data_IF_927487166576
#
_entry.id   IF_927487166576
#
_cell.length_a   1.000
_cell.length_b   1.000
_cell.length_c   1.000
_cell.angle_alpha   90.00
_cell.angle_beta   90.00
_cell.angle_gamma   90.00
#
_symmetry.space_group_name_H-M   'P 1'
#
loop_
_entity.id
_entity.type
_entity.pdbx_description
1 polymer ?
#
# COMPACT_ATOMS: atom_id res chain seq x y z
N UNK A 1 5.40 -4.23 -23.11
CA UNK A 1 5.38 -5.08 -21.97
C UNK A 1 3.65 -4.82 -21.31
N UNK A 2 3.46 -5.78 -20.61
CA UNK A 2 1.89 -6.09 -20.77
C UNK A 2 1.49 -4.80 -19.52
N UNK A 3 2.36 -4.32 -18.50
CA UNK A 3 1.86 -3.35 -17.13
C UNK A 3 1.13 -2.22 -17.54
N UNK A 4 1.28 -1.64 -18.53
CA UNK A 4 0.99 -0.36 -19.01
C UNK A 4 -0.39 -0.57 -19.66
N UNK A 5 -0.93 -1.04 -21.01
CA UNK A 5 -2.27 -1.59 -21.02
C UNK A 5 -3.02 -2.49 -20.14
N UNK A 6 -2.41 -3.22 -18.85
CA UNK A 6 -3.51 -3.59 -17.96
C UNK A 6 -3.62 -2.44 -16.77
N UNK A 7 -2.49 -1.50 -17.01
CA UNK A 7 -2.95 -0.59 -15.64
C UNK A 7 -4.27 0.34 -16.27
N UNK A 8 -3.77 1.03 -17.88
CA UNK A 8 -4.60 1.36 -18.74
C UNK A 8 -6.47 1.17 -18.51
N UNK A 9 -6.40 -0.43 -18.68
CA UNK A 9 -7.57 -0.75 -18.50
C UNK A 9 -8.01 -1.02 -16.99
N UNK A 10 -7.30 -1.28 -16.20
CA UNK A 10 -7.93 -0.87 -14.73
C UNK A 10 -8.64 0.39 -14.06
N UNK A 11 -7.58 1.47 -14.84
CA UNK A 11 -7.68 2.91 -14.30
C UNK A 11 -9.20 3.20 -15.07
N UNK A 12 -9.19 3.02 -16.62
CA UNK A 12 -10.30 2.92 -17.34
C UNK A 12 -11.93 2.68 -16.69
N UNK A 13 -11.59 1.11 -16.55
CA UNK A 13 -12.86 0.16 -15.63
C UNK A 13 -13.27 1.69 -14.32
N UNK A 14 -12.00 2.12 -13.36
CA UNK A 14 -12.20 2.14 -12.34
C UNK A 14 -12.95 4.20 -12.18
N UNK A 15 -12.72 4.29 -13.79
CA UNK A 15 -13.15 5.21 -13.85
C UNK A 15 -14.79 5.34 -14.06
N UNK A 16 -14.88 4.44 -15.32
CA UNK A 16 -16.44 4.36 -15.55
C UNK A 16 -17.26 3.90 -14.15
N UNK A 17 -16.85 3.29 -13.56
CA UNK A 17 -17.34 2.74 -12.43
C UNK A 17 -17.86 4.03 -11.57
N UNK A 18 -16.50 4.97 -10.84
CA UNK A 18 -16.90 6.30 -10.61
C UNK A 18 -17.53 7.22 -11.08
N UNK A 19 -17.45 7.43 -11.90
CA UNK A 19 -18.00 8.44 -13.40
C UNK A 19 -19.83 8.22 -12.70
N UNK A 20 -20.03 6.90 -12.09
CA UNK A 20 -21.45 6.67 -12.57
C UNK A 20 -21.89 7.06 -10.76
N UNK A 21 -21.04 6.71 -9.98
CA UNK A 21 -21.34 6.92 -8.60
C UNK A 21 -21.00 8.35 -8.08
N UNK A 22 -20.45 8.74 -8.24
CA UNK A 22 -19.97 10.54 -8.27
C UNK A 22 -19.35 11.23 -9.47
N UNK A 23 -19.90 11.87 -9.77
CA UNK A 23 -19.61 12.55 -11.35
C UNK A 23 -18.42 13.63 -10.91
N UNK A 24 -18.40 14.37 -9.51
CA UNK A 24 -17.23 14.95 -9.04
C UNK A 24 -16.17 14.15 -8.53
N UNK A 25 -16.33 13.15 -8.02
CA UNK A 25 -15.00 12.27 -7.77
C UNK A 25 -14.10 11.90 -8.94
N UNK A 26 -15.04 11.34 -10.10
CA UNK A 26 -14.56 11.42 -11.39
C UNK A 26 -13.71 12.44 -11.91
N UNK A 27 -14.25 13.49 -11.80
CA UNK A 27 -13.26 14.65 -12.33
C UNK A 27 -11.97 14.94 -11.46
N UNK A 28 -12.00 14.60 -10.33
CA UNK A 28 -10.79 15.09 -9.54
C UNK A 28 -9.89 13.35 -9.69
N UNK A 29 -10.62 11.90 -10.22
CA UNK A 29 -9.80 10.77 -10.60
C UNK A 29 -9.16 11.46 -12.03
N UNK A 30 -9.80 11.90 -12.65
CA UNK A 30 -9.92 12.17 -14.48
C UNK A 30 -8.38 13.33 -14.18
N UNK A 31 -8.39 14.11 -13.57
CA UNK A 31 -7.19 14.85 -13.39
C UNK A 31 -6.02 14.76 -12.41
N UNK A 32 -6.18 13.93 -11.52
CA UNK A 32 -4.91 12.82 -10.58
C UNK A 32 -4.90 12.10 -12.15
N UNK A 33 -5.30 11.25 -13.19
CA UNK A 33 -5.17 10.23 -14.34
C UNK A 33 -3.94 10.83 -15.25
N UNK A 34 -4.24 12.66 -15.21
CA UNK A 34 -3.57 13.16 -16.25
C UNK A 34 -2.13 13.39 -15.41
N UNK A 35 -2.18 13.80 -14.00
CA UNK A 35 -0.83 14.47 -13.72
C UNK A 35 -0.04 13.01 -13.49
N UNK A 36 -0.78 11.75 -13.33
CA UNK A 36 0.19 10.35 -13.16
C UNK A 36 0.35 10.19 -14.65
N UNK A 37 -0.45 10.23 -15.77
CA UNK A 37 0.68 10.23 -17.09
C UNK A 37 1.70 10.91 -17.40
N UNK A 38 1.41 12.35 -17.03
CA UNK A 38 2.62 13.45 -16.84
C UNK A 38 3.55 13.00 -16.13
N UNK A 39 3.80 12.49 -15.20
CA UNK A 39 5.28 12.39 -14.21
C UNK A 39 5.14 10.47 -15.23
N UNK A 40 4.63 9.66 -15.56
CA UNK A 40 4.90 8.72 -15.90
C UNK A 40 6.34 9.02 -17.19
N UNK A 41 5.34 9.86 -17.75
CA UNK A 41 6.56 10.49 -18.97
C UNK A 41 7.61 11.48 -18.70
N UNK A 42 7.68 12.43 -17.53
CA UNK A 42 8.63 13.00 -16.92
C UNK A 42 9.75 12.03 -16.82
N UNK A 43 9.51 10.78 -15.41
CA UNK A 43 9.98 9.72 -14.84
C UNK A 43 10.41 9.12 -16.03
N UNK A 44 9.98 9.00 -17.49
CA UNK A 44 11.03 7.78 -18.88
C UNK A 44 12.05 9.43 -19.05
N UNK A 45 11.71 10.21 -19.33
CA UNK A 45 12.67 11.64 -20.10
C UNK A 45 13.78 12.46 -19.07
N UNK A 46 13.41 12.28 -17.77
CA UNK A 46 14.65 12.94 -16.64
C UNK A 46 15.51 11.99 -16.15
N UNK A 47 14.42 10.29 -15.74
CA UNK A 47 15.75 9.51 -15.29
C UNK A 47 16.39 8.18 -16.08
N UNK A 48 17.52 8.66 -16.64
CA UNK A 48 17.78 7.65 -18.02
C UNK A 48 18.45 7.09 -17.57
N UNK A 49 19.31 6.94 -15.83
CA UNK A 49 20.21 5.94 -15.73
C UNK A 49 19.35 5.90 -13.81
N UNK A 50 18.39 4.83 -13.75
CA UNK A 50 17.74 4.45 -12.72
C UNK A 50 19.22 4.32 -11.56
N UNK A 51 20.30 3.79 -11.57
CA UNK A 51 21.44 3.56 -10.76
C UNK A 51 21.66 4.99 -10.17
N UNK A 52 21.46 6.30 -10.76
CA UNK A 52 22.09 7.45 -10.14
C UNK A 52 21.25 7.67 -9.32
N UNK A 53 20.04 7.18 -8.61
CA UNK A 53 19.34 7.79 -7.70
C UNK A 53 19.68 6.63 -6.29
N UNK A 54 20.31 5.84 -6.60
CA UNK A 54 21.36 4.90 -5.86
C UNK A 54 22.39 6.29 -4.79
N UNK A 55 22.49 7.06 -5.33
CA UNK A 55 23.76 8.07 -5.25
C UNK A 55 23.18 8.83 -3.89
N UNK A 56 21.77 9.10 -4.08
CA UNK A 56 20.65 10.13 -3.77
C UNK A 56 19.70 9.33 -1.97
N UNK A 57 20.53 8.29 -1.56
CA UNK A 57 19.91 7.65 -1.06
C UNK A 57 19.46 8.15 0.44
N UNK A 58 20.58 8.78 1.29
CA UNK A 58 20.07 9.33 2.19
C UNK A 58 19.54 10.72 1.99
N UNK A 59 18.96 11.44 0.92
CA UNK A 59 18.53 12.26 0.44
C UNK A 59 17.00 11.95 0.38
N UNK A 60 16.62 11.12 -0.12
CA UNK A 60 15.56 10.31 -0.24
C UNK A 60 14.93 9.92 1.12
N UNK A 61 15.83 9.20 1.95
CA UNK A 61 15.40 8.94 3.26
C UNK A 61 14.47 10.28 3.64
N UNK A 62 15.10 10.93 4.04
CA UNK A 62 15.06 12.23 4.65
C UNK A 62 13.52 13.09 3.78
N UNK A 63 14.05 12.87 2.61
CA UNK A 63 12.60 13.41 1.97
C UNK A 63 10.99 12.77 1.82
N UNK A 64 11.77 11.28 2.31
CA UNK A 64 10.20 10.29 2.48
C UNK A 64 9.96 10.89 4.09
N UNK A 65 10.64 10.49 5.14
CA UNK A 65 10.14 11.29 6.50
C UNK A 65 9.69 12.51 6.54
N UNK A 66 10.34 13.47 5.52
CA UNK A 66 9.68 14.64 5.78
C UNK A 66 8.16 14.62 5.38
N UNK A 67 7.98 14.06 4.31
CA UNK A 67 6.52 13.80 3.73
C UNK A 67 5.70 12.99 4.22
N UNK A 68 6.30 12.32 5.32
CA UNK A 68 5.38 11.72 6.18
C UNK A 68 4.95 12.67 7.52
N UNK A 69 6.18 13.30 7.66
CA UNK A 69 5.79 14.16 8.73
C UNK A 69 4.60 15.43 8.03
N UNK A 70 4.72 15.93 7.37
CA UNK A 70 3.75 17.01 6.45
C UNK A 70 2.55 16.86 6.64
N UNK A 71 1.83 15.84 7.16
CA UNK A 71 0.26 15.79 6.97
C UNK A 71 0.13 16.23 8.84
N UNK A 72 1.24 16.15 9.69
CA UNK A 72 1.22 16.34 11.36
C UNK A 72 1.36 17.78 11.43
N UNK A 73 1.42 18.47 10.42
CA UNK A 73 1.78 20.26 10.79
C UNK A 73 0.52 20.44 11.01
N UNK A 74 0.31 21.48 12.34
CA UNK A 74 -1.30 21.60 12.41
C UNK A 74 -1.77 22.98 11.20
N UNK A 75 -0.85 23.37 10.48
CA UNK A 75 -0.99 24.32 9.49
C UNK A 75 -1.74 23.43 8.33
N UNK A 76 -0.97 22.61 7.55
CA UNK A 76 -1.13 21.99 6.61
C UNK A 76 -1.54 20.64 6.36
N UNK A 77 -1.66 20.12 7.85
CA UNK A 77 -2.60 18.80 7.94
C UNK A 77 -3.71 18.70 7.94
N UNK A 78 -4.67 18.20 6.87
CA UNK A 78 -6.48 17.90 7.61
C UNK A 78 -6.25 16.78 7.95
N UNK A 79 -7.61 16.66 8.90
CA UNK A 79 -8.31 15.51 9.73
C UNK A 79 -9.53 15.38 8.81
N UNK A 80 -9.68 14.26 7.91
CA UNK A 80 -10.60 13.55 7.75
C UNK A 80 -11.08 11.74 7.85
N UNK A 81 -12.07 11.79 8.83
CA UNK A 81 -12.54 10.63 9.58
C UNK A 81 -11.48 10.28 10.57
N UNK A 82 -10.86 11.08 11.71
CA UNK A 82 -10.08 10.82 12.20
C UNK A 82 -9.02 10.95 12.58
N UNK A 83 -8.18 10.55 11.25
CA UNK A 83 -6.98 10.67 10.29
C UNK A 83 -6.18 11.59 9.73
N UNK A 84 -5.20 12.20 10.08
CA UNK A 84 -4.72 13.29 9.61
C UNK A 84 -3.59 12.91 8.98
N UNK A 85 -3.77 12.37 7.74
CA UNK A 85 -3.21 11.95 6.13
C UNK A 85 -2.85 12.77 4.60
N UNK A 86 -3.72 13.71 5.45
CA UNK A 86 -4.12 14.76 3.90
C UNK A 86 -3.39 15.97 3.74
N UNK A 87 -3.40 16.34 3.04
CA UNK A 87 -2.41 17.77 2.88
C UNK A 87 -3.57 18.28 1.81
N UNK A 88 -4.48 19.50 1.72
CA UNK A 88 -4.63 20.58 0.53
C UNK A 88 -3.91 21.32 -0.01
N UNK A 89 -4.08 21.13 -1.38
CA UNK A 89 -3.08 21.84 -2.31
C UNK A 89 -4.18 22.68 -3.44
N UNK A 90 -4.77 23.82 -2.70
CA UNK A 90 -5.78 24.74 -4.01
C UNK A 90 -6.61 23.54 -4.59
N UNK A 91 -7.15 23.19 -4.06
CA UNK A 91 -8.75 22.05 -3.90
C UNK A 91 -8.37 21.31 -4.13
N UNK A 92 -6.71 20.26 -4.55
CA UNK A 92 -6.63 18.93 -4.65
C UNK A 92 -6.54 18.42 -3.18
N UNK A 93 -7.03 17.22 -2.45
CA UNK A 93 -6.19 16.33 -1.49
C UNK A 93 -5.24 15.48 -1.78
N UNK A 94 -4.24 16.15 -1.28
CA UNK A 94 -3.09 14.76 -1.75
C UNK A 94 -2.71 13.94 -0.23
N UNK A 95 -2.08 12.47 -0.14
CA UNK A 95 -1.52 12.13 0.56
C UNK A 95 -0.27 11.96 -0.10
N UNK A 96 0.94 13.11 1.06
CA UNK A 96 2.17 13.19 1.23
C UNK A 96 2.63 11.25 1.56
N UNK A 97 2.57 10.05 2.36
CA UNK A 97 2.46 9.27 2.32
C UNK A 97 2.91 8.38 0.81
N UNK A 98 2.14 8.48 0.13
CA UNK A 98 2.32 8.06 -1.31
C UNK A 98 3.74 7.87 -2.08
N UNK A 99 3.65 9.20 -1.75
CA UNK A 99 5.22 9.82 -2.18
C UNK A 99 6.45 9.26 -1.38
N UNK A 100 5.88 9.84 -0.15
CA UNK A 100 7.25 8.77 0.67
C UNK A 100 7.83 7.50 1.04
N UNK A 101 6.57 6.49 0.33
CA UNK A 101 6.62 5.23 -0.05
C UNK A 101 7.50 4.66 -0.60
N UNK A 102 7.45 5.47 -1.93
CA UNK A 102 8.64 5.28 -3.23
C UNK A 102 10.11 5.68 -2.53
N UNK A 103 10.22 6.99 -2.47
CA UNK A 103 11.29 7.79 -1.45
C UNK A 103 12.03 6.64 -1.04
N UNK A 104 11.36 6.13 0.46
CA UNK A 104 11.86 5.18 1.12
C UNK A 104 12.06 3.86 1.04
N UNK A 105 11.50 3.56 -0.32
CA UNK A 105 11.85 2.30 -1.13
C UNK A 105 13.23 2.52 -1.93
N UNK A 106 13.18 3.90 -2.72
CA UNK A 106 14.64 3.83 -3.36
C UNK A 106 15.96 3.69 -2.06
N UNK A 107 15.61 4.87 -1.31
CA UNK A 107 16.67 4.62 0.09
C UNK A 107 16.79 3.09 0.55
N UNK A 108 16.02 2.11 0.60
CA UNK A 108 16.36 0.79 1.44
C UNK A 108 16.73 0.09 0.28
N UNK A 109 16.49 0.17 -1.07
CA UNK A 109 16.98 -0.50 -2.40
C UNK A 109 18.22 -0.16 -1.91
N UNK A 110 18.77 1.15 -2.14
CA UNK A 110 20.32 1.81 -2.18
C UNK A 110 20.75 0.90 -0.80
N UNK A 111 20.65 1.07 0.50
CA UNK A 111 21.06 0.70 1.81
C UNK A 111 21.04 -1.02 1.81
N UNK A 112 19.98 -1.53 1.57
CA UNK A 112 20.11 -3.08 1.74
C UNK A 112 21.65 -3.47 0.50
N UNK A 113 21.25 -2.99 -0.61
CA UNK A 113 22.36 -3.10 -1.83
C UNK A 113 23.65 -3.31 -1.32
N UNK A 114 24.26 -2.24 -0.50
CA UNK A 114 25.56 -1.33 -0.18
C UNK A 114 26.09 -2.52 0.77
N UNK A 115 25.15 -2.59 1.84
CA UNK A 115 25.36 -3.20 2.77
C UNK A 115 25.06 -5.07 3.51
N UNK A 116 24.32 -5.24 1.48
CA UNK A 116 23.62 -7.04 1.78
C UNK A 116 24.52 -7.70 2.27
N UNK A 117 26.15 -7.93 2.26
CA UNK A 117 27.25 -8.57 2.62
C UNK A 117 27.03 -8.64 3.99
N UNK A 118 27.43 -7.70 4.41
CA UNK A 118 27.48 -7.24 5.87
C UNK A 118 25.93 -7.92 6.53
N UNK A 119 25.32 -7.38 5.92
CA UNK A 119 23.50 -8.09 6.61
C UNK A 119 23.35 -9.59 6.47
N UNK A 120 24.35 -9.95 5.61
CA UNK A 120 24.13 -11.23 5.21
C UNK A 120 25.28 -11.85 6.88
N UNK A 121 25.93 -11.45 7.05
CA UNK A 121 27.21 -12.08 8.09
C UNK A 121 26.54 -11.94 9.34
N UNK A 122 26.04 -13.45 9.75
CA UNK A 122 25.58 -13.33 11.25
C UNK A 122 27.15 -13.58 12.47
N UNK A 123 27.46 -12.20 12.57
CA UNK A 123 28.84 -11.57 13.93
C UNK A 123 28.38 -12.18 14.87
N UNK A 124 26.75 -11.53 15.43
CA UNK A 124 26.11 -11.15 16.84
C UNK A 124 25.33 -12.41 17.18
N UNK A 125 25.97 -12.58 18.53
CA UNK A 125 24.78 -13.44 19.07
C UNK A 125 24.07 -13.30 20.54
N UNK A 126 22.98 -13.65 19.94
CA UNK A 126 21.95 -13.48 20.96
C UNK A 126 21.09 -14.71 21.49
N UNK A 127 21.90 -14.94 22.02
CA UNK A 127 21.46 -16.02 22.58
C UNK A 127 21.40 -17.32 21.60
N UNK A 128 20.28 -17.85 20.82
CA UNK A 128 20.65 -19.02 19.58
C UNK A 128 20.23 -18.07 18.62
N UNK A 129 20.21 -17.01 18.83
CA UNK A 129 19.85 -16.00 17.25
C UNK A 129 21.22 -15.66 16.79
N UNK A 130 21.44 -16.31 15.41
CA UNK A 130 22.36 -15.28 14.84
C UNK A 130 22.31 -13.92 14.22
N UNK A 131 22.15 -12.62 14.72
CA UNK A 131 22.17 -11.57 14.29
C UNK A 131 23.29 -11.06 13.55
N UNK A 132 23.07 -9.81 12.35
CA UNK A 132 24.21 -9.12 11.82
C UNK A 132 24.43 -8.01 12.79
N UNK A 133 25.94 -7.37 12.52
CA UNK A 133 25.89 -6.50 13.29
C UNK A 133 24.80 -5.34 13.64
N UNK A 134 24.98 -4.80 14.81
CA UNK A 134 23.71 -3.86 14.97
C UNK A 134 23.74 -2.65 14.27
N UNK A 135 25.08 -1.99 14.08
CA UNK A 135 25.80 -0.98 13.03
C UNK A 135 25.20 -0.98 12.00
N UNK A 136 24.83 -2.02 11.18
CA UNK A 136 24.56 -1.97 10.01
C UNK A 136 22.83 -2.47 9.69
N UNK A 137 22.81 -3.07 10.68
CA UNK A 137 20.73 -2.96 10.86
C UNK A 137 20.15 -1.70 11.42
N UNK A 138 20.69 -0.82 12.42
CA UNK A 138 20.58 0.07 13.21
C UNK A 138 19.88 1.10 11.60
N UNK A 139 20.66 2.23 10.92
CA UNK A 139 20.19 2.87 9.87
C UNK A 139 18.95 2.47 9.59
N UNK A 140 18.91 1.09 9.11
CA UNK A 140 17.72 0.78 8.13
C UNK A 140 16.35 0.62 9.41
N UNK A 141 16.89 -0.37 10.12
CA UNK A 141 15.39 -0.10 11.63
C UNK A 141 14.70 1.20 11.90
N UNK A 142 16.20 1.97 11.79
CA UNK A 142 15.68 3.17 12.45
C UNK A 142 15.19 3.80 11.24
N UNK A 143 15.30 4.38 10.17
CA UNK A 143 14.15 4.60 9.59
C UNK A 143 12.86 3.74 9.13
N UNK A 144 12.53 2.58 9.24
CA UNK A 144 11.84 2.18 9.29
C UNK A 144 11.21 2.46 10.54
N UNK A 145 11.16 2.09 11.56
CA UNK A 145 10.54 2.42 13.00
C UNK A 145 10.14 3.32 12.84
N UNK A 146 11.12 4.86 12.58
CA UNK A 146 10.21 6.16 12.43
C UNK A 146 9.26 6.25 11.46
N UNK A 147 9.17 5.58 10.16
CA UNK A 147 8.31 5.76 9.33
C UNK A 147 6.81 5.22 10.12
N UNK A 148 6.85 3.95 10.34
CA UNK A 148 5.75 3.10 11.19
C UNK A 148 5.52 3.79 12.18
N UNK A 149 6.13 4.40 12.93
CA UNK A 149 5.76 5.20 14.31
C UNK A 149 4.87 6.80 14.09
N UNK A 150 5.41 7.61 13.02
CA UNK A 150 5.11 8.76 12.13
C UNK A 150 3.07 8.09 11.50
N UNK A 151 3.18 6.79 11.01
CA UNK A 151 2.02 6.70 10.29
C UNK A 151 1.29 6.06 11.41
N UNK A 152 1.32 5.27 12.34
CA UNK A 152 0.74 5.30 13.68
C UNK A 152 0.07 6.44 14.53
N UNK A 153 0.96 7.25 14.49
CA UNK A 153 0.45 8.97 14.81
C UNK A 153 -0.62 9.03 14.01
N UNK A 154 -0.17 9.21 12.81
CA UNK A 154 -1.55 9.44 11.64
C UNK A 154 -2.62 8.63 12.01
N UNK A 155 -2.59 7.78 12.56
CA UNK A 155 -4.21 6.77 12.89
C UNK A 155 -3.88 5.84 11.45
N UNK A 156 -3.14 5.62 10.67
CA UNK A 156 -3.43 4.90 9.43
C UNK A 156 -2.28 3.62 9.73
N UNK A 157 -3.38 2.85 9.95
CA UNK A 157 -2.60 1.80 10.04
C UNK A 157 -2.59 0.74 8.96
N UNK A 158 -3.54 0.97 8.31
CA UNK A 158 -3.59 -0.20 6.66
C UNK A 158 -1.75 0.21 5.88
N UNK A 159 -1.40 1.41 5.86
CA UNK A 159 -0.23 1.92 5.56
C UNK A 159 0.96 1.40 6.17
N UNK A 160 0.83 1.40 7.95
CA UNK A 160 1.76 1.61 8.38
C UNK A 160 2.18 -0.40 8.25
N UNK A 161 0.70 -1.44 8.14
CA UNK A 161 1.23 -2.15 7.91
C UNK A 161 1.71 -2.88 6.69
N UNK A 162 1.29 -2.25 5.48
CA UNK A 162 1.67 -2.34 3.89
C UNK A 162 3.23 -2.07 4.15
N UNK A 163 3.56 -0.75 4.94
CA UNK A 163 4.75 -0.71 4.79
C UNK A 163 5.87 -1.95 5.46
N UNK A 164 5.30 -1.89 6.79
CA UNK A 164 5.69 -3.16 7.61
C UNK A 164 6.20 -4.22 6.60
N UNK A 165 5.07 -4.99 5.74
CA UNK A 165 5.11 -6.15 4.82
C UNK A 165 6.01 -5.50 3.89
N UNK A 166 6.50 -4.83 3.30
CA UNK A 166 7.54 -4.52 2.34
C UNK A 166 8.85 -4.16 2.60
N UNK A 167 9.09 -3.65 3.79
CA UNK A 167 10.28 -3.32 4.77
C UNK A 167 10.51 -5.33 4.67
N UNK A 168 10.03 -5.98 5.10
CA UNK A 168 10.14 -7.25 5.67
C UNK A 168 10.72 -8.20 4.26
N UNK A 169 10.03 -7.75 3.26
CA UNK A 169 10.21 -8.40 1.93
C UNK A 169 11.32 -7.90 1.21
N UNK A 170 11.74 -6.58 1.70
CA UNK A 170 13.05 -6.02 0.75
C UNK A 170 14.26 -6.56 1.66
N UNK A 171 13.99 -6.71 2.84
CA UNK A 171 15.33 -7.35 3.83
C UNK A 171 15.66 -8.55 2.70
N UNK A 172 14.35 -9.34 3.11
CA UNK A 172 14.46 -10.70 2.88
C UNK A 172 14.66 -11.20 1.46
N UNK A 173 14.37 -10.14 0.34
CA UNK A 173 15.13 -10.32 -0.50
C UNK A 173 16.82 -9.99 -1.03
N UNK A 174 16.36 -9.38 -0.09
CA UNK A 174 18.55 -8.69 0.08
C UNK A 174 19.38 -9.40 0.26
N UNK A 175 18.73 -10.30 1.39
CA UNK A 175 19.68 -11.12 2.29
C UNK A 175 19.32 -12.41 2.48
N UNK A 176 18.25 -12.85 1.53
CA UNK A 176 18.18 -14.45 0.97
C UNK A 176 18.29 -15.22 2.56
N UNK A 177 17.95 -14.10 3.77
CA UNK A 177 17.98 -14.98 5.65
C UNK A 177 16.21 -15.04 6.01
N UNK A 178 15.85 -15.96 6.11
CA UNK A 178 14.47 -16.28 6.97
C UNK A 178 14.29 -15.90 7.82
N UNK A 179 15.52 -15.19 8.74
CA UNK A 179 15.82 -14.67 9.84
C UNK A 179 14.66 -13.27 9.76
N UNK A 180 14.58 -12.89 8.76
CA UNK A 180 14.10 -11.41 8.90
C UNK A 180 12.50 -11.28 8.84
N UNK A 181 11.88 -12.06 8.13
CA UNK A 181 10.39 -12.32 8.14
C UNK A 181 10.33 -13.40 9.37
N UNK A 182 10.59 -14.18 9.70
CA UNK A 182 10.00 -15.08 10.95
C UNK A 182 10.02 -13.74 12.27
N UNK A 183 11.11 -12.81 12.64
CA UNK A 183 11.40 -12.07 13.19
C UNK A 183 10.35 -11.10 13.23
N UNK A 184 9.82 -10.25 12.61
CA UNK A 184 8.79 -9.79 11.68
C UNK A 184 7.81 -10.22 11.86
N UNK A 185 7.46 -11.56 11.95
CA UNK A 185 6.33 -11.75 12.25
C UNK A 185 6.14 -12.08 13.58
N UNK A 186 7.04 -12.31 14.42
CA UNK A 186 7.00 -12.73 15.40
C UNK A 186 6.56 -11.37 16.57
N UNK A 187 7.19 -10.59 16.06
CA UNK A 187 7.22 -8.54 16.20
C UNK A 187 5.84 -8.33 16.22
N UNK A 188 5.17 -8.53 14.64
CA UNK A 188 4.33 -8.36 14.07
C UNK A 188 2.97 -9.13 15.09
N UNK A 189 3.27 -10.31 15.28
CA UNK A 189 1.95 -11.21 16.48
C UNK A 189 2.33 -10.30 17.89
N UNK A 190 2.96 -10.12 18.65
CA UNK A 190 3.15 -9.39 19.25
C UNK A 190 2.63 -8.46 19.55
N UNK A 191 3.02 -7.44 18.86
CA UNK A 191 2.32 -5.77 18.27
C UNK A 191 0.54 -5.96 18.32
N UNK A 192 0.41 -6.92 17.29
CA UNK A 192 -0.95 -7.16 17.15
C UNK A 192 -1.94 -7.23 18.34
N UNK A 193 -1.29 -8.66 18.83
CA UNK A 193 -1.71 -8.82 20.67
C UNK A 193 -1.91 -7.37 21.77
N UNK A 194 -0.81 -7.00 21.51
CA UNK A 194 -0.59 -5.68 22.19
C UNK A 194 -1.90 -4.48 21.87
N UNK A 195 -1.86 -4.36 20.62
CA UNK A 195 -2.99 -3.34 19.75
C UNK A 195 -4.34 -3.77 19.94
N UNK A 196 -5.03 -5.30 19.84
CA UNK A 196 -5.76 -5.82 20.80
C UNK A 196 -6.08 -5.52 21.69
N UNK A 197 -5.57 -5.52 22.83
CA UNK A 197 -5.29 -5.82 23.91
C UNK A 197 -5.51 -4.25 24.92
N UNK A 198 -5.09 -3.08 24.23
CA UNK A 198 -5.03 -1.97 24.62
C UNK A 198 -5.91 -0.73 23.40
N UNK A 199 -6.07 -1.41 22.51
CA UNK A 199 -7.00 0.08 21.48
C UNK A 199 -8.30 -0.78 21.09
N UNK A 200 -9.30 0.05 21.28
CA UNK A 200 -10.97 -0.66 21.40
C UNK A 200 -11.12 -0.50 20.01
N UNK A 201 -10.99 0.48 19.14
CA UNK A 201 -10.80 0.33 17.63
C UNK A 201 -10.14 -0.72 17.28
N UNK A 202 -9.11 -1.58 17.65
CA UNK A 202 -8.57 -2.33 16.87
C UNK A 202 -9.46 -3.70 17.61
N UNK A 203 -9.78 -3.80 18.52
CA UNK A 203 -11.76 -4.79 19.25
C UNK A 203 -12.26 -4.81 17.90
N UNK A 204 -12.60 -3.61 17.71
CA UNK A 204 -14.08 -3.45 17.08
C UNK A 204 -13.60 -3.90 16.02
N UNK A 205 -12.29 -3.85 15.10
CA UNK A 205 -12.34 -4.41 13.51
C UNK A 205 -11.88 -5.83 13.51
N UNK A 206 -11.52 -6.28 14.70
CA UNK A 206 -10.93 -7.19 14.41
C UNK A 206 -12.43 -8.27 14.54
N UNK A 207 -13.15 -8.25 15.51
CA UNK A 207 -14.53 -8.60 15.99
C UNK A 207 -15.60 -8.50 15.02
N UNK A 208 -15.43 -6.94 13.63
CA UNK A 208 -16.72 -7.25 12.61
C UNK A 208 -15.67 -8.52 11.52
N UNK A 209 -14.52 -8.13 11.65
CA UNK A 209 -13.65 -9.07 10.76
C UNK A 209 -14.09 -10.53 10.91
N UNK A 210 -14.04 -11.22 12.33
CA UNK A 210 -14.42 -12.63 12.70
C UNK A 210 -16.28 -12.86 12.71
N UNK A 211 -16.40 -11.91 12.95
CA UNK A 211 -18.33 -12.25 13.38
C UNK A 211 -18.77 -10.64 13.17
N UNK A 212 -19.04 -10.38 11.60
CA UNK A 212 -19.61 -9.18 10.98
C UNK A 212 -21.20 -9.32 11.53
N UNK A 213 -21.78 -10.43 11.49
CA UNK A 213 -23.54 -10.88 11.94
C UNK A 213 -23.68 -10.06 13.20
N UNK A 214 -22.86 -10.47 13.76
CA UNK A 214 -23.04 -10.16 15.89
C UNK A 214 -22.98 -8.43 16.07
N UNK A 215 -22.57 -8.31 15.25
CA UNK A 215 -22.27 -6.45 15.13
C UNK A 215 -22.94 -5.68 13.75
N UNK A 216 -23.68 -6.65 12.95
CA UNK A 216 -24.40 -5.97 11.63
C UNK A 216 -24.82 -4.30 12.05
N UNK A 217 -25.32 -4.06 13.06
CA UNK A 217 -26.05 -3.12 13.09
C UNK A 217 -25.08 -1.70 13.55
N UNK A 218 -23.28 -2.12 13.52
CA UNK A 218 -22.23 -1.23 13.82
C UNK A 218 -21.19 -1.30 12.86
N UNK A 219 -20.20 -1.98 13.84
CA UNK A 219 -18.65 -1.81 13.06
C UNK A 219 -18.95 -2.86 11.81
N UNK A 220 -19.30 -3.86 11.85
CA UNK A 220 -19.78 -5.18 11.24
C UNK A 220 -20.83 -4.48 9.41
N UNK A 221 -21.61 -3.67 10.06
CA UNK A 221 -22.58 -2.99 8.83
C UNK A 221 -21.92 -2.75 7.59
N UNK A 222 -20.76 -2.51 7.55
CA UNK A 222 -19.92 -2.69 6.01
C UNK A 222 -19.97 -3.53 5.23
N UNK A 223 -19.28 -4.65 5.85
CA UNK A 223 -18.79 -5.69 5.74
C UNK A 223 -20.19 -6.82 5.23
N UNK A 224 -21.25 -6.62 6.34
CA UNK A 224 -22.29 -7.63 6.08
C UNK A 224 -22.78 -6.85 4.91
N UNK A 225 -22.81 -5.56 4.89
CA UNK A 225 -23.81 -5.20 3.05
C UNK A 225 -22.98 -5.82 2.02
N UNK A 226 -21.81 -5.05 2.19
CA UNK A 226 -20.72 -5.82 1.00
C UNK A 226 -20.86 -7.05 0.56
N UNK A 227 -20.89 -8.20 1.84
CA UNK A 227 -21.02 -9.61 1.52
C UNK A 227 -22.54 -9.64 0.95
N UNK A 228 -23.92 -9.11 1.13
CA UNK A 228 -24.68 -9.36 0.40
C UNK A 228 -24.51 -8.55 -1.00
N UNK A 229 -24.25 -7.90 -1.40
CA UNK A 229 -24.06 -7.32 -3.17
C UNK A 229 -22.97 -8.08 -3.33
N UNK A 230 -22.46 -8.63 -3.06
CA UNK A 230 -21.51 -9.98 -3.89
C UNK A 230 -22.05 -11.07 -3.83
N UNK A 231 -22.97 -11.82 -2.84
CA UNK A 231 -24.06 -12.98 -3.40
C UNK A 231 -24.94 -12.41 -4.06
N UNK A 232 -25.53 -11.09 -4.01
CA UNK A 232 -26.66 -11.00 -5.04
C UNK A 232 -25.88 -10.72 -6.78
N UNK A 233 -24.76 -10.16 -6.95
CA UNK A 233 -23.84 -10.18 -7.83
C UNK A 233 -24.25 -12.01 -8.91
N UNK A 234 -23.93 -13.23 -8.03
CA UNK A 234 -23.92 -14.34 -8.41
C UNK A 234 -22.50 -14.15 -9.71
N UNK A 235 -22.90 -15.16 -10.92
CA UNK A 235 -22.02 -15.77 -11.75
C UNK A 235 -20.90 -14.04 -12.68
N UNK A 236 -22.82 -13.96 -13.07
CA UNK A 236 -22.50 -12.78 -14.52
C UNK A 236 -22.56 -11.29 -13.78
N UNK A 237 -23.02 -11.10 -12.56
CA UNK A 237 -23.53 -9.98 -12.24
C UNK A 237 -24.86 -9.59 -12.60
N UNK A 238 -25.63 -8.32 -12.17
CA UNK A 238 -26.96 -8.14 -12.42
C UNK A 238 -27.03 -6.69 -13.27
N UNK A 239 -25.90 -6.46 -13.83
CA UNK A 239 -25.35 -6.16 -15.40
C UNK A 239 -25.07 -4.33 -14.97
N UNK A 240 -24.55 -3.69 -15.84
CA UNK A 240 -23.93 -2.06 -15.05
C UNK A 240 -25.18 -1.09 -14.89
N UNK A 241 -24.62 -0.67 -13.74
CA UNK A 241 -25.94 0.50 -13.51
C UNK A 241 -26.97 -0.07 -12.49
N UNK A 242 -27.19 -1.65 -12.49
CA UNK A 242 -27.95 -2.33 -11.76
C UNK A 242 -27.58 -2.91 -10.19
N UNK A 243 -26.78 -2.46 -9.83
CA UNK A 243 -26.13 -2.83 -8.42
C UNK A 243 -26.77 -2.22 -7.20
N UNK A 244 -27.17 -3.22 -6.26
CA UNK A 244 -28.17 -2.35 -5.22
C UNK A 244 -27.58 -1.74 -4.11
N UNK A 245 -25.95 -1.86 -3.89
CA UNK A 245 -25.16 -1.79 -3.16
C UNK A 245 -24.97 -0.25 -2.68
N UNK A 246 -25.19 0.55 -3.76
CA UNK A 246 -24.42 1.89 -3.42
C UNK A 246 -25.62 2.39 -2.74
N UNK A 247 -27.14 2.51 -2.11
CA UNK A 247 -28.04 3.28 -1.57
C UNK A 247 -27.76 1.75 -0.28
N UNK A 248 -27.70 1.19 -0.14
CA UNK A 248 -26.86 0.55 1.32
C UNK A 248 -25.68 0.98 1.97
N UNK A 249 -24.98 1.14 1.30
CA UNK A 249 -23.45 1.44 1.71
C UNK A 249 -23.18 2.98 1.69
N UNK A 250 -23.95 3.54 0.72
CA UNK A 250 -23.52 5.20 0.57
C UNK A 250 -22.49 5.46 -0.41
N UNK A 251 -22.51 6.32 -1.06
CA UNK A 251 -22.15 6.83 -2.63
C UNK A 251 -20.29 7.12 -1.80
N UNK A 252 -20.06 7.58 -0.78
CA UNK A 252 -18.74 8.11 -0.21
C UNK A 252 -18.03 7.04 -0.18
N UNK A 253 -18.60 6.18 0.73
CA UNK A 253 -17.72 4.60 0.82
C UNK A 253 -18.01 3.82 -0.29
N UNK A 254 -18.38 3.92 -1.01
CA UNK A 254 -18.58 3.29 -2.14
C UNK A 254 -17.79 3.32 -3.45
N UNK A 255 -17.66 4.64 -3.51
CA UNK A 255 -16.37 5.23 -4.18
C UNK A 255 -14.89 5.32 -3.97
N UNK A 256 -15.04 5.13 -2.71
CA UNK A 256 -13.49 5.01 -2.20
C UNK A 256 -13.01 3.58 -1.63
N UNK A 257 -14.17 3.29 -1.03
CA UNK A 257 -13.50 2.36 0.25
C UNK A 257 -13.57 0.03 -0.17
N UNK A 258 -14.65 0.86 -0.93
CA UNK A 258 -15.28 -0.46 -1.46
C UNK A 258 -16.00 -0.55 -3.25
N UNK A 259 -15.15 -0.05 -3.83
CA UNK A 259 -15.54 -0.43 -5.12
C UNK A 259 -15.57 -1.39 -5.65
N UNK A 260 -14.79 -2.68 -5.15
CA UNK A 260 -14.51 -4.25 -5.85
C UNK A 260 -15.96 -4.82 -5.56
N UNK A 261 -16.87 -4.24 -4.32
CA UNK A 261 -18.58 -4.57 -4.06
C UNK A 261 -18.91 -4.60 -5.40
N UNK A 262 -19.51 -3.25 -5.62
CA UNK A 262 -19.78 -2.86 -6.67
C UNK A 262 -19.44 -3.73 -8.05
N UNK A 263 -18.18 -3.63 -8.25
CA UNK A 263 -17.79 -4.47 -9.14
C UNK A 263 -18.18 -5.59 -9.81
N UNK A 264 -18.04 -6.51 -8.07
CA UNK A 264 -18.88 -7.75 -7.51
C UNK A 264 -20.78 -8.02 -8.28
N UNK A 265 -21.21 -7.05 -8.15
CA UNK A 265 -22.43 -6.88 -7.57
C UNK A 265 -22.73 -6.44 -9.03
N UNK A 266 -22.20 -5.78 -10.04
CA UNK A 266 -22.42 -5.77 -11.55
C UNK A 266 -21.96 -6.22 -12.05
N UNK A 267 -20.91 -6.96 -12.38
CA UNK A 267 -20.20 -7.91 -13.08
C UNK A 267 -20.09 -9.03 -12.90
N UNK A 268 -20.45 -9.83 -11.43
CA UNK A 268 -20.37 -11.07 -11.30
C UNK A 268 -19.03 -11.19 -10.62
N UNK A 269 -18.73 -12.85 -10.05
CA UNK A 269 -17.84 -13.35 -9.99
C UNK A 269 -16.85 -13.15 -10.88
N UNK A 270 -17.32 -13.28 -12.30
CA UNK A 270 -16.52 -13.19 -13.82
C UNK A 270 -15.50 -11.52 -13.94
N UNK A 271 -16.38 -10.47 -13.39
CA UNK A 271 -15.70 -9.39 -13.80
C UNK A 271 -14.85 -9.57 -12.36
N UNK A 272 -15.17 -9.86 -10.85
CA UNK A 272 -14.37 -9.64 -10.05
C UNK A 272 -12.96 -10.46 -9.95
N UNK A 273 -13.13 -11.29 -10.73
CA UNK A 273 -11.91 -12.47 -10.90
C UNK A 273 -11.21 -11.74 -12.18
N UNK A 274 -11.76 -11.07 -13.27
CA UNK A 274 -10.99 -10.21 -14.54
C UNK A 274 -10.08 -9.71 -13.58
N UNK A 275 -10.76 -8.62 -12.16
CA UNK A 275 -10.29 -7.08 -11.81
C UNK A 275 -8.71 -8.00 -10.94
N UNK A 276 -8.84 -9.06 -10.29
CA UNK A 276 -7.92 -9.94 -9.36
C UNK A 276 -6.69 -10.48 -10.35
N UNK A 277 -7.25 -10.71 -11.28
CA UNK A 277 -6.29 -11.41 -12.66
C UNK A 277 -5.28 -10.42 -13.22
N UNK A 278 -6.39 -8.90 -13.26
CA UNK A 278 -5.46 -7.60 -13.33
C UNK A 278 -4.26 -7.60 -12.47
N UNK A 279 -4.63 -7.30 -11.72
CA UNK A 279 -3.52 -7.07 -10.30
C UNK A 279 -2.66 -7.82 -10.46
N UNK A 280 -2.55 -9.68 -10.61
CA UNK A 280 -1.93 -10.70 -10.31
C UNK A 280 -1.06 -10.56 -11.71
N UNK A 281 -1.51 -10.04 -12.95
CA UNK A 281 -0.72 -9.65 -13.92
C UNK A 281 0.22 -8.48 -13.78
N UNK A 282 -0.31 -7.80 -13.41
CA UNK A 282 0.87 -6.54 -12.99
C UNK A 282 2.16 -6.83 -11.84
N UNK A 283 1.41 -7.52 -10.75
CA UNK A 283 2.35 -8.32 -9.78
C UNK A 283 3.31 -9.56 -10.27
N UNK A 284 2.98 -10.09 -10.83
CA UNK A 284 3.79 -11.35 -11.72
C UNK A 284 4.62 -10.46 -12.91
N UNK A 285 4.53 -9.37 -13.57
CA UNK A 285 4.94 -8.55 -14.56
C UNK A 285 6.05 -8.11 -14.01
N UNK A 286 5.98 -7.55 -12.55
CA UNK A 286 6.73 -6.87 -11.47
C UNK A 286 7.99 -7.53 -11.54
N UNK A 287 7.68 -8.67 -10.76
CA UNK A 287 8.45 -9.42 -9.83
C UNK A 287 8.62 -10.25 -11.22
N UNK A 288 8.45 -10.69 -12.27
CA UNK A 288 9.72 -10.87 -13.12
C UNK A 288 10.44 -10.08 -13.92
N UNK A 289 10.13 -8.74 -13.78
CA UNK A 289 11.58 -7.69 -13.98
C UNK A 289 12.33 -7.45 -12.81
N UNK A 290 12.33 -8.17 -11.80
CA UNK A 290 12.46 -7.96 -10.84
C UNK A 290 13.66 -8.96 -10.74
N UNK A 291 13.32 -10.50 -11.10
CA UNK A 291 13.71 -11.85 -10.90
C UNK A 291 15.18 -11.87 -12.50
N UNK A 292 14.54 -11.06 -13.08
CA UNK A 292 15.57 -10.95 -14.42
C UNK A 292 16.41 -9.48 -14.41
N UNK A 293 16.99 -8.89 -13.34
CA UNK A 293 17.43 -8.07 -13.25
C UNK A 293 18.83 -8.35 -12.75
N UNK A 294 19.41 -8.29 -13.80
CA UNK A 294 21.36 -8.36 -13.08
C UNK A 294 21.80 -8.00 -12.29
N UNK A 295 21.69 -6.25 -12.04
CA UNK A 295 21.88 -5.35 -10.44
C UNK A 295 21.04 -5.98 -9.94
N UNK A 296 22.00 -5.84 -8.69
CA UNK A 296 20.70 -6.21 -7.41
C UNK A 296 19.88 -5.13 -6.87
N UNK A 297 20.61 -3.36 -6.72
CA UNK A 297 19.74 -2.41 -6.99
C UNK A 297 18.54 -2.45 -7.48
N UNK A 298 18.73 -2.46 -9.13
CA UNK A 298 17.33 -2.85 -9.89
C UNK A 298 16.54 -3.91 -9.48
N UNK A 299 17.17 -4.95 -9.01
CA UNK A 299 15.86 -6.18 -8.87
C UNK A 299 15.24 -5.71 -7.25
N UNK A 300 15.97 -4.99 -6.51
CA UNK A 300 15.64 -4.76 -5.48
C UNK A 300 14.62 -3.66 -4.82
N UNK A 301 14.65 -2.81 -6.36
CA UNK A 301 13.90 -1.16 -6.42
C UNK A 301 12.49 -2.60 -6.99
N UNK A 302 12.86 -2.82 -7.98
CA UNK A 302 11.58 -3.24 -8.81
C UNK A 302 10.55 -4.09 -8.22
N UNK A 303 11.66 -4.85 -7.21
CA UNK A 303 10.42 -5.62 -6.20
C UNK A 303 9.65 -5.03 -5.42
N UNK A 304 10.53 -3.92 -4.62
CA UNK A 304 9.88 -2.93 -3.83
C UNK A 304 8.63 -2.11 -4.41
N UNK A 305 8.89 -1.67 -5.28
CA UNK A 305 7.68 -1.01 -6.15
C UNK A 305 7.08 -1.77 -6.60
N UNK A 306 7.01 -2.78 -6.87
CA UNK A 306 5.75 -4.36 -7.42
C UNK A 306 4.99 -4.34 -5.88
N UNK A 307 6.05 -4.54 -4.97
CA UNK A 307 5.13 -5.03 -3.55
C UNK A 307 4.14 -3.97 -2.78
N UNK A 308 4.21 -2.86 -3.78
CA UNK A 308 3.17 -1.42 -3.49
C UNK A 308 1.91 -2.04 -4.29
N UNK A 309 1.70 -2.70 -5.00
CA UNK A 309 0.42 -2.88 -6.08
C UNK A 309 -0.26 -3.75 -5.31
#
# INVERSE_FOLDING_TARGET
GIILPVVALLNGLGYVFIARIDQDLAIKQAGWTAVGVVAFVATLALVRKVKTLANYGYTLLFIGLGLLLLPLLPVVGKEINGARIWINLGGFSVQPAEFAKIALILFFATYLVKNRELLGLTNWRLGPLHLPAPKFLAPVILAWGVALLVMIAQKDLGSALLFFVLFLSMMWIATERLIYPVMGGLLFAAGATIAWSQLGHVQDRVTAWLNPWDVAGGSGYQIVQGTYALAWGGMGGQGLGRGYGIPGLGKAFVATDSIFVVIGEELGVFGSTAVLAAFLLIAGAGFRIAMRADDPYHKLLAAGLTALV
#
